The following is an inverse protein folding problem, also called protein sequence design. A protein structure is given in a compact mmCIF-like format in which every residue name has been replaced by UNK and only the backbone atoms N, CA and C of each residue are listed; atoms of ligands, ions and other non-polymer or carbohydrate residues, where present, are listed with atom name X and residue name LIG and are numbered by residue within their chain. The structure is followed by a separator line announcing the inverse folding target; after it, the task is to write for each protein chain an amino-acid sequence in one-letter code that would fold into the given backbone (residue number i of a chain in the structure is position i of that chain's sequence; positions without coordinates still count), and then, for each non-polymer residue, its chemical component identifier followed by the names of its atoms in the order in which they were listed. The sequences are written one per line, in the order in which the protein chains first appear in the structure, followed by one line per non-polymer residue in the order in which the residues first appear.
data_IF_857406379851
#
_entry.id   IF_857406379851
#
_cell.length_a   1.000
_cell.length_b   1.000
_cell.length_c   1.000
_cell.angle_alpha   90.00
_cell.angle_beta   90.00
_cell.angle_gamma   90.00
#
_symmetry.space_group_name_H-M   'P 1'
#
loop_
_entity.id
_entity.type
_entity.pdbx_description
1 polymer ?
#
# COMPACT_ATOMS: atom_id res chain seq x y z
N UNK A 1 -25.29 -37.90 67.76
CA UNK A 1 -25.01 -37.47 66.19
C UNK A 1 -25.43 -36.52 65.66
N UNK A 2 -24.92 -35.19 65.43
CA UNK A 2 -25.12 -34.43 64.81
C UNK A 2 -25.13 -34.07 63.30
N UNK A 3 -26.19 -34.51 62.44
CA UNK A 3 -25.93 -33.96 60.99
C UNK A 3 -25.79 -32.58 61.08
N UNK A 4 -24.65 -31.93 60.15
CA UNK A 4 -24.77 -30.30 60.33
C UNK A 4 -25.19 -30.33 59.03
N UNK A 5 -26.77 -29.76 58.97
CA UNK A 5 -27.19 -29.59 57.45
C UNK A 5 -26.49 -27.91 57.09
N UNK A 6 -25.39 -28.37 55.89
CA UNK A 6 -24.70 -27.48 55.31
C UNK A 6 -26.31 -26.99 54.65
N UNK A 7 -26.34 -25.03 54.86
CA UNK A 7 -26.82 -24.21 54.16
C UNK A 7 -26.35 -24.18 53.09
N UNK A 8 -28.00 -23.92 52.35
CA UNK A 8 -27.80 -24.24 50.51
C UNK A 8 -27.36 -23.40 50.20
N UNK A 9 -27.21 -21.87 50.49
CA UNK A 9 -26.50 -20.75 49.75
C UNK A 9 -24.68 -21.37 50.10
N UNK A 10 -24.13 -21.98 50.72
CA UNK A 10 -22.80 -22.47 50.78
C UNK A 10 -22.67 -23.50 49.61
N UNK A 11 -23.52 -24.26 49.16
CA UNK A 11 -23.83 -25.29 48.37
C UNK A 11 -23.56 -24.81 47.27
N UNK A 12 -24.50 -23.56 46.73
CA UNK A 12 -24.42 -23.04 45.85
C UNK A 12 -23.15 -21.96 44.94
N UNK A 13 -23.37 -21.45 46.53
CA UNK A 13 -21.86 -20.54 45.95
C UNK A 13 -20.86 -21.37 45.54
N UNK A 14 -20.30 -22.98 46.22
CA UNK A 14 -19.29 -23.74 46.18
C UNK A 14 -19.62 -23.95 44.36
N UNK A 15 -20.86 -24.15 44.43
CA UNK A 15 -21.26 -24.72 42.61
C UNK A 15 -20.71 -23.15 41.64
N UNK A 16 -20.76 -22.40 41.89
CA UNK A 16 -20.63 -21.06 41.37
C UNK A 16 -19.03 -20.58 40.85
N UNK A 17 -18.47 -21.38 42.28
CA UNK A 17 -17.00 -21.13 42.25
C UNK A 17 -16.18 -22.06 42.07
N UNK A 18 -16.75 -23.06 41.47
CA UNK A 18 -16.48 -24.68 40.64
C UNK A 18 -16.70 -24.50 39.16
N UNK A 19 -17.79 -23.45 38.48
CA UNK A 19 -18.34 -23.25 37.62
C UNK A 19 -17.80 -21.99 36.87
N UNK A 20 -16.81 -21.03 37.77
CA UNK A 20 -16.37 -19.89 37.25
C UNK A 20 -14.78 -20.53 36.85
N UNK A 21 -13.96 -21.52 38.12
CA UNK A 21 -13.04 -22.11 37.56
C UNK A 21 -12.93 -23.14 36.60
N UNK A 22 -13.81 -23.92 36.61
CA UNK A 22 -13.75 -25.05 35.45
C UNK A 22 -13.77 -23.79 34.07
N UNK A 23 -14.18 -22.96 34.11
CA UNK A 23 -14.61 -21.36 32.80
C UNK A 23 -13.16 -21.16 32.59
N UNK A 24 -12.52 -20.57 33.43
CA UNK A 24 -11.12 -19.82 33.61
C UNK A 24 -10.35 -21.12 33.13
N UNK A 25 -9.95 -22.62 33.71
CA UNK A 25 -9.26 -23.50 33.38
C UNK A 25 -9.89 -23.85 31.45
N UNK A 26 -11.33 -23.58 31.09
CA UNK A 26 -11.30 -24.30 29.74
C UNK A 26 -10.30 -22.88 28.82
N UNK A 27 -10.86 -21.95 29.08
CA UNK A 27 -10.05 -20.96 28.82
C UNK A 27 -8.93 -20.87 28.41
N UNK A 28 -8.08 -21.19 29.32
CA UNK A 28 -6.44 -21.53 29.21
C UNK A 28 -6.17 -22.63 28.77
N UNK A 29 -6.83 -23.39 28.29
CA UNK A 29 -6.21 -24.67 27.47
C UNK A 29 -7.14 -24.51 26.72
N UNK A 30 -8.30 -23.72 25.95
CA UNK A 30 -7.97 -23.15 24.50
C UNK A 30 -6.51 -22.22 23.87
N UNK A 31 -6.46 -23.04 22.93
CA UNK A 31 -5.08 -22.88 22.22
C UNK A 31 -6.03 -21.56 21.57
N UNK A 32 -5.19 -20.03 21.59
CA UNK A 32 -5.89 -19.00 21.17
C UNK A 32 -5.85 -19.28 19.79
N UNK A 33 -7.23 -18.84 19.15
CA UNK A 33 -6.53 -19.23 17.44
C UNK A 33 -5.60 -19.05 16.56
N UNK A 34 -4.71 -19.59 15.96
CA UNK A 34 -3.99 -19.05 15.42
C UNK A 34 -4.55 -17.81 14.16
N UNK A 35 -4.48 -16.87 14.75
CA UNK A 35 -5.12 -15.67 14.27
C UNK A 35 -3.85 -15.38 13.65
N UNK A 36 -3.69 -16.60 12.18
CA UNK A 36 -2.62 -15.31 11.23
C UNK A 36 -3.28 -14.13 10.55
N UNK A 37 -2.59 -13.33 11.43
CA UNK A 37 -2.43 -11.81 11.66
C UNK A 37 -1.56 -10.77 10.70
N UNK A 38 -0.95 -12.27 9.78
CA UNK A 38 0.31 -11.24 8.63
C UNK A 38 -0.34 -10.43 7.97
N UNK A 39 -0.42 -9.73 7.79
CA UNK A 39 -0.92 -8.46 6.60
C UNK A 39 -1.03 -9.51 5.08
N UNK A 40 -1.91 -9.86 4.32
CA UNK A 40 -1.98 -10.43 3.32
C UNK A 40 -1.38 -9.15 2.27
N UNK A 41 -0.24 -9.50 2.36
CA UNK A 41 0.69 -8.67 0.97
C UNK A 41 0.51 -9.08 0.10
N UNK A 42 -0.12 -8.09 -1.01
CA UNK A 42 -0.64 -8.46 -2.35
C UNK A 42 0.48 -7.75 -3.28
N UNK A 43 1.41 -8.00 -3.88
CA UNK A 43 2.19 -7.68 -4.55
C UNK A 43 1.83 -7.37 -6.08
N UNK A 44 1.21 -6.19 -6.32
CA UNK A 44 0.82 -5.64 -7.41
C UNK A 44 2.11 -4.94 -8.36
N UNK A 45 2.44 -5.92 -9.51
CA UNK A 45 3.31 -5.12 -10.25
C UNK A 45 2.71 -4.79 -11.50
N UNK A 46 2.91 -3.59 -11.30
CA UNK A 46 2.47 -2.07 -12.61
C UNK A 46 3.33 -1.78 -13.55
N UNK A 47 3.48 -1.93 -14.77
CA UNK A 47 4.48 -1.05 -15.74
C UNK A 47 4.05 0.35 -15.18
N UNK A 48 4.12 1.46 -14.94
CA UNK A 48 4.64 3.08 -15.05
C UNK A 48 5.38 3.65 -16.06
N UNK A 49 4.89 3.53 -17.18
CA UNK A 49 5.41 4.89 -18.01
C UNK A 49 5.68 6.61 -17.16
N UNK A 50 6.96 6.84 -17.10
CA UNK A 50 6.57 8.40 -16.88
C UNK A 50 7.31 8.74 -18.05
N UNK A 51 6.29 9.77 -18.45
CA UNK A 51 6.51 10.68 -19.40
C UNK A 51 7.87 11.95 -18.95
N UNK A 52 9.07 12.06 -19.40
CA UNK A 52 9.87 13.40 -18.80
C UNK A 52 10.35 13.58 -20.26
N UNK A 53 9.81 15.17 -20.08
CA UNK A 53 10.65 16.39 -21.27
C UNK A 53 11.68 16.61 -20.57
N UNK A 54 13.06 16.32 -21.41
CA UNK A 54 14.03 16.74 -20.98
C UNK A 54 14.46 18.13 -22.25
N UNK A 55 15.48 18.88 -22.33
CA UNK A 55 16.08 20.01 -23.19
C UNK A 55 17.50 20.08 -23.48
N UNK A 56 17.83 19.64 -24.20
CA UNK A 56 19.55 19.49 -25.06
C UNK A 56 19.78 20.91 -25.66
N UNK A 57 20.76 20.93 -25.20
CA UNK A 57 20.91 22.48 -25.42
C UNK A 57 22.65 21.36 -26.93
N UNK A 58 22.36 21.67 -28.15
CA UNK A 58 23.17 21.02 -29.26
C UNK A 58 24.39 22.23 -29.52
N UNK A 59 25.46 22.05 -29.11
CA UNK A 59 26.17 22.70 -29.71
C UNK A 59 27.97 21.55 -30.70
N UNK A 60 27.14 21.76 -31.69
CA UNK A 60 28.44 21.21 -32.37
C UNK A 60 29.62 21.54 -33.04
N UNK A 61 30.90 21.90 -32.61
CA UNK A 61 31.87 22.66 -32.74
C UNK A 61 32.56 21.47 -33.75
N UNK A 62 32.66 20.54 -33.79
CA UNK A 62 33.64 19.63 -34.58
C UNK A 62 33.09 19.26 -35.82
N UNK A 63 33.74 19.60 -37.31
CA UNK A 63 33.48 19.10 -38.36
C UNK A 63 33.71 18.49 -39.24
N UNK A 64 33.69 17.42 -40.45
CA UNK A 64 34.77 16.50 -41.59
C UNK A 64 34.29 17.34 -42.29
N UNK A 65 35.82 17.67 -43.41
CA UNK A 65 35.36 17.73 -44.71
C UNK A 65 35.01 16.58 -45.79
N UNK A 66 34.06 16.68 -46.19
CA UNK A 66 33.77 15.77 -47.69
C UNK A 66 33.49 15.87 -48.92
N UNK A 67 33.42 15.33 -49.80
CA UNK A 67 32.63 15.42 -51.18
C UNK A 67 31.61 14.85 -51.44
N UNK A 68 30.99 15.39 -52.05
CA UNK A 68 29.51 15.33 -52.47
C UNK A 68 29.41 15.73 -54.37
N UNK A 69 28.90 14.97 -54.88
CA UNK A 69 28.29 14.90 -55.97
C UNK A 69 27.42 15.63 -56.40
N UNK A 70 27.42 16.87 -57.06
CA UNK A 70 26.49 18.13 -57.90
C UNK A 70 25.38 17.27 -57.68
N UNK A 71 25.34 16.44 -58.45
CA UNK A 71 24.05 15.54 -59.17
C UNK A 71 23.43 14.37 -58.17
N UNK A 72 23.95 13.72 -57.15
CA UNK A 72 23.72 12.59 -56.32
C UNK A 72 23.87 12.90 -55.12
N UNK A 73 23.24 13.78 -54.15
CA UNK A 73 24.00 14.07 -52.51
C UNK A 73 23.84 13.21 -51.87
N UNK A 74 23.39 11.59 -52.34
CA UNK A 74 23.52 10.58 -51.16
C UNK A 74 24.96 9.88 -50.98
N UNK A 75 25.65 10.42 -52.27
CA UNK A 75 27.51 9.90 -52.70
C UNK A 75 28.04 10.59 -52.15
N UNK A 76 28.97 10.43 -50.40
CA UNK A 76 29.75 11.00 -49.80
C UNK A 76 31.05 10.29 -49.84
N UNK A 77 31.85 10.75 -49.75
CA UNK A 77 33.46 10.83 -50.40
C UNK A 77 34.32 11.70 -49.08
N UNK A 78 34.75 10.58 -48.35
CA UNK A 78 35.44 10.61 -47.16
C UNK A 78 36.70 11.53 -47.41
N UNK A 79 37.15 10.94 -48.60
CA UNK A 79 38.71 11.77 -49.19
C UNK A 79 38.15 11.89 -50.42
N UNK A 80 39.22 12.78 -50.79
CA UNK A 80 39.15 13.32 -52.64
C UNK A 80 39.03 12.05 -53.56
N UNK A 81 38.32 11.42 -54.39
CA UNK A 81 38.40 10.27 -55.06
C UNK A 81 39.53 11.24 -56.41
N UNK A 82 40.77 10.00 -56.35
CA UNK A 82 41.83 10.34 -58.06
C UNK A 82 41.45 10.23 -58.69
N UNK A 83 40.30 9.54 -59.17
CA UNK A 83 40.13 9.05 -60.59
C UNK A 83 38.64 9.19 -61.29
N UNK A 84 37.65 10.35 -60.49
CA UNK A 84 36.59 10.53 -60.48
C UNK A 84 36.78 12.18 -61.40
N UNK A 85 35.66 12.35 -62.16
CA UNK A 85 35.98 14.17 -62.58
C UNK A 85 35.89 15.34 -61.64
N UNK A 86 36.78 15.91 -61.23
CA UNK A 86 36.79 16.46 -60.29
C UNK A 86 35.63 17.88 -60.13
N UNK A 87 35.78 17.62 -61.64
CA UNK A 87 34.56 19.07 -61.88
C UNK A 87 32.97 18.71 -61.13
N UNK A 88 32.53 17.71 -60.96
CA UNK A 88 31.57 17.08 -60.50
C UNK A 88 30.96 16.80 -58.93
N UNK A 89 32.20 17.07 -58.02
CA UNK A 89 32.25 16.81 -56.68
C UNK A 89 32.60 18.66 -55.87
N UNK A 90 31.62 18.45 -55.05
CA UNK A 90 31.61 19.73 -53.55
C UNK A 90 32.59 19.19 -52.44
N UNK A 91 33.08 20.22 -52.42
CA UNK A 91 33.67 19.86 -50.72
C UNK A 91 32.84 20.61 -49.94
N UNK A 92 32.21 20.08 -48.81
CA UNK A 92 30.90 20.28 -47.99
C UNK A 92 31.54 19.55 -46.71
N UNK A 93 30.69 20.15 -45.81
CA UNK A 93 31.03 19.98 -44.18
C UNK A 93 29.87 19.28 -43.81
N UNK A 94 30.28 18.14 -43.21
CA UNK A 94 29.27 17.00 -42.17
C UNK A 94 29.87 17.24 -40.77
N UNK A 95 28.64 17.70 -39.80
CA UNK A 95 28.45 17.71 -38.49
C UNK A 95 27.77 16.40 -38.28
N UNK A 96 28.75 15.96 -37.02
CA UNK A 96 27.94 14.43 -36.65
C UNK A 96 28.11 14.61 -35.14
N UNK A 97 27.03 14.79 -34.65
CA UNK A 97 26.72 14.82 -33.16
C UNK A 97 26.37 13.80 -32.11
N UNK A 98 26.62 13.39 -30.97
CA UNK A 98 25.74 12.51 -30.57
C UNK A 98 25.21 12.80 -29.26
N UNK A 99 24.33 13.18 -28.79
CA UNK A 99 23.62 13.21 -27.17
C UNK A 99 23.09 12.37 -26.49
N UNK A 100 23.93 11.49 -25.08
CA UNK A 100 23.83 11.06 -24.44
C UNK A 100 23.38 11.24 -23.13
N UNK A 101 22.30 10.70 -22.80
CA UNK A 101 21.82 10.42 -21.18
C UNK A 101 21.28 9.13 -21.10
N UNK A 102 21.42 9.16 -20.19
CA UNK A 102 20.49 7.74 -19.05
C UNK A 102 19.23 7.03 -19.93
N UNK A 103 18.22 7.77 -20.45
CA UNK A 103 17.19 6.97 -21.28
C UNK A 103 17.15 7.12 -22.72
N UNK A 104 18.12 7.95 -23.49
CA UNK A 104 17.92 8.11 -24.81
C UNK A 104 19.42 8.29 -25.10
N UNK A 105 20.21 7.74 -26.37
CA UNK A 105 20.70 8.68 -27.35
C UNK A 105 20.10 9.33 -28.46
N UNK A 106 20.31 10.28 -29.18
CA UNK A 106 20.35 11.16 -30.27
C UNK A 106 21.38 11.24 -31.09
N UNK A 107 21.85 10.99 -32.33
CA UNK A 107 22.27 11.13 -33.40
C UNK A 107 21.74 12.12 -33.89
N UNK A 108 22.68 13.20 -34.46
CA UNK A 108 22.64 13.98 -35.29
C UNK A 108 23.17 14.63 -36.48
N UNK A 109 23.29 14.50 -37.64
CA UNK A 109 23.85 14.10 -39.22
C UNK A 109 23.39 15.51 -39.85
N UNK A 110 23.98 16.55 -40.11
CA UNK A 110 24.23 17.91 -40.71
C UNK A 110 25.02 17.40 -42.01
N UNK A 111 24.88 17.43 -43.14
CA UNK A 111 25.48 18.39 -44.63
C UNK A 111 25.72 19.27 -45.27
N UNK A 112 26.60 20.39 -45.26
CA UNK A 112 26.55 21.87 -44.96
C UNK A 112 27.49 22.10 -46.32
N UNK A 113 27.31 23.01 -47.65
CA UNK A 113 27.89 23.54 -48.22
C UNK A 113 27.35 25.07 -48.62
N UNK A 114 27.55 25.89 -47.68
CA UNK A 114 26.96 27.04 -47.18
C UNK A 114 25.25 27.50 -46.63
N UNK A 115 24.84 26.15 -47.97
CA UNK A 115 23.18 26.04 -47.48
C UNK A 115 23.03 24.61 -47.02
N UNK A 116 22.14 23.70 -46.28
CA UNK A 116 21.81 22.81 -45.47
C UNK A 116 21.59 21.91 -47.04
N UNK A 117 22.56 20.92 -47.20
CA UNK A 117 22.06 19.87 -48.51
C UNK A 117 21.91 19.00 -47.41
N UNK A 118 21.39 18.19 -46.43
CA UNK A 118 21.13 16.93 -45.65
C UNK A 118 20.95 17.31 -44.25
N UNK A 119 19.92 16.93 -43.72
CA UNK A 119 19.96 16.33 -42.31
C UNK A 119 18.90 15.31 -42.01
N UNK A 120 19.37 14.78 -41.01
CA UNK A 120 18.99 13.39 -40.54
C UNK A 120 19.56 13.41 -38.91
N UNK A 121 18.09 13.13 -38.17
CA UNK A 121 18.24 12.79 -36.59
C UNK A 121 17.32 11.04 -36.30
N UNK A 122 18.17 10.72 -35.74
CA UNK A 122 18.15 9.10 -35.19
C UNK A 122 18.17 9.23 -33.72
N UNK A 123 17.44 8.12 -33.24
CA UNK A 123 17.39 7.73 -31.31
C UNK A 123 17.23 6.70 -31.68
N UNK A 124 18.19 6.12 -30.06
CA UNK A 124 18.00 5.00 -29.94
C UNK A 124 17.89 5.03 -28.21
N UNK A 125 16.39 4.70 -27.60
CA UNK A 125 16.23 4.57 -26.31
C UNK A 125 16.84 2.96 -25.70
N UNK A 126 17.38 3.82 -24.43
CA UNK A 126 17.75 2.59 -23.25
C UNK A 126 17.46 1.69 -22.63
N UNK A 127 16.42 1.92 -22.33
CA UNK A 127 15.04 1.36 -21.19
C UNK A 127 14.33 1.05 -21.74
N UNK A 128 13.13 -0.05 -21.67
CA UNK A 128 12.38 0.25 -20.47
C UNK A 128 12.55 0.25 -19.04
N UNK A 129 12.71 0.91 -18.13
CA UNK A 129 12.70 0.62 -16.49
C UNK A 129 11.45 0.22 -15.94
N UNK A 130 12.05 -0.90 -15.51
CA UNK A 130 10.94 -2.08 -14.36
C UNK A 130 10.91 -1.35 -13.47
N UNK A 131 9.92 -0.14 -13.07
CA UNK A 131 9.13 0.71 -11.63
C UNK A 131 8.90 -0.54 -10.91
N UNK A 132 9.24 -1.49 -10.02
CA UNK A 132 8.64 -2.32 -9.03
C UNK A 132 7.90 -1.34 -7.76
N UNK A 133 6.80 -0.83 -7.96
CA UNK A 133 5.79 -0.31 -6.67
C UNK A 133 5.29 -1.51 -6.32
N UNK A 134 5.94 -1.55 -4.58
CA UNK A 134 4.96 -2.54 -3.35
C UNK A 134 3.98 -1.30 -3.16
N UNK A 135 2.55 -1.82 -3.27
CA UNK A 135 1.19 -1.27 -2.65
C UNK A 135 0.88 -2.11 -1.62
N UNK A 136 1.18 -1.45 -0.16
CA UNK A 136 0.71 -2.35 0.75
C UNK A 136 -0.69 -2.17 0.90
N UNK A 137 -1.65 -2.97 0.88
CA UNK A 137 -2.78 -2.42 1.45
C UNK A 137 -3.23 -3.07 2.52
N UNK A 138 -3.31 -1.92 3.82
CA UNK A 138 -3.70 -2.77 4.96
C UNK A 138 -5.19 -2.55 5.12
N UNK A 139 -5.77 -3.66 5.34
CA UNK A 139 -7.04 -3.90 5.96
C UNK A 139 -7.06 -3.62 7.24
N UNK A 140 -8.46 -2.77 7.49
CA UNK A 140 -8.71 -2.43 8.99
C UNK A 140 -8.78 -4.03 9.67
N UNK A 141 -7.91 -4.11 10.76
CA UNK A 141 -8.59 -5.14 12.21
C UNK A 141 -9.88 -5.26 11.68
N UNK A 142 -10.78 -6.33 11.30
CA UNK A 142 -11.72 -6.78 11.71
C UNK A 142 -12.58 -6.85 12.94
N UNK A 143 -13.10 -5.73 13.56
CA UNK A 143 -13.73 -5.86 15.06
C UNK A 143 -14.38 -7.64 15.20
N UNK A 144 -13.20 -7.79 15.97
CA UNK A 144 -13.90 -9.48 16.71
C UNK A 144 -14.73 -9.52 17.16
N UNK A 145 -16.20 -10.40 17.91
CA UNK A 145 -16.89 -10.46 18.94
C UNK A 145 -15.84 -10.64 20.10
N UNK A 146 -16.88 -10.41 21.15
CA UNK A 146 -15.88 -10.36 22.39
C UNK A 146 -16.88 -9.92 23.83
N UNK A 147 -16.67 -10.64 24.33
CA UNK A 147 -17.33 -10.70 26.15
C UNK A 147 -16.91 -9.63 26.43
N UNK A 148 -17.51 -8.69 26.90
CA UNK A 148 -17.11 -7.64 27.92
C UNK A 148 -17.42 -7.44 29.03
N UNK A 149 -16.80 -7.47 29.97
CA UNK A 149 -17.24 -7.39 31.90
C UNK A 149 -17.33 -6.21 31.99
N UNK A 150 -18.19 -5.27 32.70
CA UNK A 150 -18.50 -3.72 32.81
C UNK A 150 -19.07 -3.67 34.05
N UNK A 151 -18.63 -2.89 35.03
CA UNK A 151 -19.23 -2.08 35.92
C UNK A 151 -19.45 -0.88 36.06
N UNK A 152 -21.01 -0.40 36.25
CA UNK A 152 -21.75 1.04 36.11
C UNK A 152 -21.82 1.49 37.85
N UNK A 153 -21.48 2.75 37.46
CA UNK A 153 -21.74 3.34 39.15
C UNK A 153 -22.59 4.54 38.86
N UNK A 154 -23.33 4.92 39.43
CA UNK A 154 -24.48 5.94 39.19
C UNK A 154 -25.53 6.18 39.98
N UNK A 155 -25.84 7.34 39.78
CA UNK A 155 -27.03 7.77 40.39
C UNK A 155 -27.77 9.06 40.59
N UNK A 156 -28.73 9.53 40.89
CA UNK A 156 -28.93 10.99 40.73
C UNK A 156 -28.64 12.22 41.43
N UNK A 157 -28.62 13.33 40.75
CA UNK A 157 -28.03 14.24 42.31
C UNK A 157 -28.14 14.54 43.40
N UNK A 158 -29.86 13.83 43.79
CA UNK A 158 -30.35 13.53 44.87
C UNK A 158 -29.80 12.23 46.04
N UNK A 159 -29.32 10.87 45.33
CA UNK A 159 -28.76 9.98 45.98
C UNK A 159 -28.51 9.46 44.79
N UNK A 160 -26.77 8.14 45.47
CA UNK A 160 -26.54 7.53 44.84
C UNK A 160 -27.00 6.10 45.10
N UNK A 161 -27.65 5.39 44.21
CA UNK A 161 -28.41 4.33 44.06
C UNK A 161 -28.32 3.65 42.80
N UNK A 162 -26.97 3.72 42.39
CA UNK A 162 -26.80 2.29 41.26
C UNK A 162 -25.39 2.22 41.30
N UNK A 163 -25.32 0.68 41.48
CA UNK A 163 -24.07 -0.35 41.64
C UNK A 163 -24.69 -1.36 40.94
N UNK A 164 -23.68 -1.66 39.76
CA UNK A 164 -24.39 -2.37 38.79
C UNK A 164 -23.34 -3.51 38.07
N UNK A 165 -23.33 -4.58 37.85
CA UNK A 165 -21.90 -5.35 37.29
C UNK A 165 -22.75 -6.53 35.83
N UNK A 166 -22.05 -5.97 34.97
CA UNK A 166 -23.16 -6.61 33.58
C UNK A 166 -21.85 -7.58 32.49
N UNK A 167 -21.99 -8.16 31.94
CA UNK A 167 -21.66 -8.66 30.73
C UNK A 167 -22.25 -8.27 29.67
N UNK A 168 -21.46 -8.44 28.58
CA UNK A 168 -21.74 -7.71 27.09
C UNK A 168 -21.64 -8.58 26.14
N UNK A 169 -21.83 -8.69 25.42
CA UNK A 169 -21.68 -9.81 24.13
C UNK A 169 -21.62 -8.80 22.92
N UNK A 170 -20.60 -8.63 22.55
CA UNK A 170 -20.85 -7.81 21.03
C UNK A 170 -20.17 -8.99 19.85
N UNK A 171 -21.52 -8.95 18.82
CA UNK A 171 -21.38 -9.83 17.91
C UNK A 171 -20.51 -8.84 16.66
N UNK A 172 -20.02 -9.15 15.78
CA UNK A 172 -19.33 -9.32 14.70
C UNK A 172 -19.98 -8.70 13.40
N UNK A 173 -21.55 -8.03 14.02
CA UNK A 173 -22.50 -7.43 13.26
C UNK A 173 -23.27 -6.44 13.47
N UNK A 174 -22.43 -5.43 14.20
CA UNK A 174 -23.33 -4.30 14.98
C UNK A 174 -24.21 -4.33 16.41
N UNK A 175 -24.60 -5.82 16.59
CA UNK A 175 -25.46 -5.67 17.14
C UNK A 175 -24.50 -6.61 18.91
N UNK A 176 -25.23 -5.94 19.97
CA UNK A 176 -24.66 -6.32 21.31
C UNK A 176 -25.89 -7.07 21.80
N UNK A 177 -25.39 -7.91 23.11
CA UNK A 177 -26.79 -8.19 23.88
C UNK A 177 -25.94 -8.05 25.25
N UNK A 178 -26.30 -7.71 26.66
CA UNK A 178 -26.19 -7.37 27.89
C UNK A 178 -26.85 -7.71 28.93
N UNK A 179 -26.39 -8.27 30.09
CA UNK A 179 -26.93 -8.82 30.85
C UNK A 179 -26.83 -7.68 32.10
N UNK A 180 -27.19 -7.10 32.71
CA UNK A 180 -26.69 -6.55 34.07
C UNK A 180 -27.38 -7.05 35.48
N UNK A 181 -26.76 -7.04 36.15
CA UNK A 181 -27.42 -7.35 37.77
C UNK A 181 -26.93 -5.98 38.75
N UNK A 182 -28.16 -5.13 39.19
CA UNK A 182 -27.84 -4.19 39.69
C UNK A 182 -27.76 -4.60 41.79
N UNK A 183 -26.86 -4.38 41.89
CA UNK A 183 -26.76 -4.69 43.70
C UNK A 183 -27.04 -3.70 45.10
N UNK A 184 -27.55 -2.77 44.17
CA UNK A 184 -28.12 -1.33 45.48
C UNK A 184 -28.94 -2.26 46.24
N UNK A 185 -29.78 -3.09 46.15
CA UNK A 185 -30.44 -4.00 46.93
C UNK A 185 -30.25 -5.63 46.91
N UNK A 186 -28.76 -5.97 48.40
CA UNK A 186 -28.13 -7.05 48.19
C UNK A 186 -29.35 -8.10 48.59
N UNK A 187 -30.52 -8.36 48.82
CA UNK A 187 -31.49 -8.86 49.11
C UNK A 187 -32.59 -9.23 48.02
N UNK A 188 -32.25 -8.09 47.34
CA UNK A 188 -33.67 -8.73 45.79
C UNK A 188 -32.47 -7.59 44.70
N UNK A 189 -31.61 -8.71 44.05
CA UNK A 189 -30.88 -7.80 43.04
C UNK A 189 -31.89 -7.62 42.14
N UNK A 190 -32.10 -6.58 41.03
CA UNK A 190 -32.47 -6.19 39.85
C UNK A 190 -31.95 -6.99 38.41
N UNK A 191 -32.65 -8.06 37.87
CA UNK A 191 -31.79 -7.90 36.33
C UNK A 191 -32.10 -7.53 35.29
N UNK A 192 -31.18 -7.15 34.46
CA UNK A 192 -31.38 -6.42 33.20
C UNK A 192 -31.11 -6.88 31.86
N UNK A 193 -31.87 -7.46 31.02
CA UNK A 193 -31.51 -7.72 29.92
C UNK A 193 -31.63 -6.59 28.91
N UNK A 194 -30.23 -6.55 27.65
CA UNK A 194 -29.68 -5.24 27.11
C UNK A 194 -29.66 -6.09 25.84
N UNK A 195 -30.35 -5.31 24.88
CA UNK A 195 -29.97 -5.29 23.47
C UNK A 195 -29.89 -4.44 22.29
N UNK A 196 -28.78 -4.35 21.38
CA UNK A 196 -28.57 -2.64 21.31
C UNK A 196 -27.87 -2.95 19.72
N UNK A 197 -28.19 -1.80 19.01
CA UNK A 197 -27.48 -1.90 17.45
C UNK A 197 -26.92 -1.00 17.67
N UNK A 198 -25.57 -0.77 16.97
CA UNK A 198 -24.55 0.16 16.80
C UNK A 198 -24.85 0.85 15.47
N UNK A 199 -25.40 2.03 15.01
CA UNK A 199 -25.79 2.63 14.19
C UNK A 199 -24.39 3.25 13.23
N UNK A 200 -23.42 3.89 14.16
CA UNK A 200 -22.65 4.42 13.58
C UNK A 200 -21.16 3.94 13.56
N UNK A 201 -20.56 3.58 12.93
CA UNK A 201 -18.51 3.42 12.78
C UNK A 201 -17.81 4.05 13.72
#
# INVERSE_FOLDING_TARGET
MKSQQISSQKTLLLLILVMISFNLLVKQCGKAPHHNNSPKTTIVRDTVWQTKTDTFKVQTLKYQTVYVNKDEMQTIYENRPQTKDSSLLVKARVYKDTLSNDDIDIFSYNLVEGNLLGSEILYKLKVPREITITKTIEYPKTYKSGLYLFSEIGGNQAIFDNISLGLQYNRKGKWFVSYRANLNQLQQPTHNIGIGVRLFK
#
